data_IF_167669147971
#
_entry.id   IF_167669147971
#
_cell.length_a   1.000
_cell.length_b   1.000
_cell.length_c   1.000
_cell.angle_alpha   90.00
_cell.angle_beta   90.00
_cell.angle_gamma   90.00
#
_symmetry.space_group_name_H-M   'P 1'
#
loop_
_entity.id
_entity.type
_entity.pdbx_description
1 polymer ?
#
# COMPACT_ATOMS: atom_id res chain seq x y z
N UNK A 1 2.15 -6.52 -40.76
CA UNK A 1 1.23 -5.98 -40.04
C UNK A 1 -0.13 -6.71 -39.68
N UNK A 2 -0.12 -7.72 -38.65
CA UNK A 2 -1.55 -8.34 -38.35
C UNK A 2 -0.88 -9.67 -36.93
N UNK A 3 -0.79 -8.94 -35.66
CA UNK A 3 -1.18 -9.17 -34.64
C UNK A 3 -1.74 -8.73 -33.71
N UNK A 4 -3.13 -8.02 -34.15
CA UNK A 4 -4.18 -7.09 -33.06
C UNK A 4 -5.07 -8.48 -32.54
N UNK A 5 -5.17 -8.26 -31.34
CA UNK A 5 -6.56 -8.87 -30.84
C UNK A 5 -6.71 -9.87 -31.10
N UNK A 6 -5.97 -11.30 -30.16
CA UNK A 6 -6.55 -11.80 -29.11
C UNK A 6 -7.34 -11.21 -27.69
N UNK A 7 -8.13 -10.49 -27.57
CA UNK A 7 -9.30 -10.20 -26.79
C UNK A 7 -9.99 -11.47 -26.50
N UNK A 8 -9.55 -11.99 -25.01
CA UNK A 8 -10.25 -12.90 -24.84
C UNK A 8 -11.74 -12.15 -24.73
N UNK A 9 -12.17 -13.74 -25.48
CA UNK A 9 -13.69 -13.56 -25.44
C UNK A 9 -14.37 -13.93 -24.36
N UNK A 10 -14.32 -13.54 -23.72
CA UNK A 10 -15.31 -13.58 -22.31
C UNK A 10 -16.74 -14.54 -22.64
N UNK A 11 -16.66 -15.89 -22.90
CA UNK A 11 -17.36 -16.96 -22.93
C UNK A 11 -18.66 -16.38 -21.81
N UNK A 12 -19.54 -16.08 -22.67
CA UNK A 12 -21.10 -16.09 -22.16
C UNK A 12 -21.58 -16.92 -21.82
N UNK A 13 -22.42 -16.87 -20.61
CA UNK A 13 -23.05 -17.92 -20.25
C UNK A 13 -24.04 -17.87 -21.01
N UNK A 14 -24.36 -17.51 -21.69
CA UNK A 14 -25.91 -17.81 -22.09
C UNK A 14 -25.37 -17.86 -24.09
N UNK A 15 -24.39 -18.51 -24.05
CA UNK A 15 -23.72 -19.00 -25.63
C UNK A 15 -23.04 -20.72 -24.98
N UNK A 16 -23.01 -21.00 -23.55
CA UNK A 16 -22.84 -22.27 -23.04
C UNK A 16 -24.19 -23.67 -23.34
N UNK A 17 -24.12 -24.26 -23.56
CA UNK A 17 -25.24 -25.72 -23.70
C UNK A 17 -25.56 -25.77 -22.58
N UNK A 18 -26.84 -26.39 -21.99
CA UNK A 18 -27.60 -26.58 -21.03
C UNK A 18 -26.87 -27.21 -19.93
N UNK A 19 -25.46 -28.55 -20.48
CA UNK A 19 -24.67 -29.25 -19.22
C UNK A 19 -23.80 -28.66 -18.52
N UNK A 20 -23.60 -27.81 -19.57
CA UNK A 20 -22.09 -27.04 -19.33
C UNK A 20 -22.20 -25.78 -18.45
N UNK A 21 -23.62 -25.38 -19.09
CA UNK A 21 -24.53 -24.00 -17.40
C UNK A 21 -24.53 -24.31 -16.38
N UNK A 22 -24.86 -25.93 -16.55
CA UNK A 22 -25.17 -26.74 -14.67
C UNK A 22 -24.50 -26.96 -14.28
N UNK A 23 -23.52 -27.33 -14.95
CA UNK A 23 -22.08 -27.48 -14.56
C UNK A 23 -21.30 -26.45 -13.76
N UNK A 24 -21.35 -25.19 -14.24
CA UNK A 24 -20.47 -24.16 -14.15
C UNK A 24 -21.61 -23.31 -12.79
N UNK A 25 -22.75 -23.77 -12.97
CA UNK A 25 -23.34 -22.99 -11.76
C UNK A 25 -23.50 -24.10 -10.50
N UNK A 26 -23.00 -25.39 -10.42
CA UNK A 26 -22.25 -26.07 -9.79
C UNK A 26 -21.36 -25.46 -8.72
N UNK A 27 -20.24 -25.54 -9.81
CA UNK A 27 -18.86 -25.43 -9.55
C UNK A 27 -18.83 -23.87 -8.86
N UNK A 28 -19.69 -22.81 -9.31
CA UNK A 28 -19.88 -21.17 -8.72
C UNK A 28 -20.72 -21.55 -7.42
N UNK A 29 -21.26 -22.45 -7.32
CA UNK A 29 -22.02 -22.46 -6.07
C UNK A 29 -21.04 -23.43 -5.10
N UNK A 30 -20.23 -24.76 -5.50
CA UNK A 30 -19.61 -24.91 -4.71
C UNK A 30 -18.48 -24.07 -4.01
N UNK A 31 -18.03 -23.23 -4.72
CA UNK A 31 -16.98 -22.24 -4.64
C UNK A 31 -17.40 -21.06 -3.78
N UNK A 32 -18.81 -20.23 -3.69
CA UNK A 32 -19.14 -19.67 -3.10
C UNK A 32 -19.28 -20.36 -1.83
N UNK A 33 -19.49 -21.35 -1.33
CA UNK A 33 -20.19 -21.99 -0.21
C UNK A 33 -18.56 -22.61 0.58
N UNK A 34 -17.50 -22.80 -0.52
CA UNK A 34 -15.93 -22.28 0.62
C UNK A 34 -15.76 -21.17 0.54
N UNK A 35 -16.15 -19.63 -0.02
CA UNK A 35 -15.95 -18.67 0.53
C UNK A 35 -16.72 -18.02 1.84
N UNK A 36 -17.55 -18.47 1.82
CA UNK A 36 -19.11 -18.10 2.29
C UNK A 36 -18.57 -18.70 3.98
N UNK A 37 -17.89 -20.30 3.76
CA UNK A 37 -18.16 -20.71 5.07
C UNK A 37 -17.47 -20.26 6.18
N UNK A 38 -15.89 -19.97 5.98
CA UNK A 38 -15.24 -18.92 6.65
C UNK A 38 -16.00 -17.40 7.52
N UNK A 39 -16.90 -16.83 6.44
CA UNK A 39 -17.41 -15.89 7.26
C UNK A 39 -18.66 -16.23 8.11
N UNK A 40 -19.40 -17.51 7.24
CA UNK A 40 -20.53 -18.02 8.00
C UNK A 40 -20.19 -18.59 9.81
N UNK A 41 -18.80 -19.35 9.32
CA UNK A 41 -18.38 -19.74 10.78
C UNK A 41 -18.20 -18.50 11.91
N UNK A 42 -17.39 -17.45 11.21
CA UNK A 42 -17.01 -15.94 12.04
C UNK A 42 -18.29 -15.40 12.28
N UNK A 43 -19.80 -14.97 12.15
CA UNK A 43 -20.81 -14.50 12.75
C UNK A 43 -21.47 -15.91 13.65
N UNK A 44 -21.54 -17.21 13.60
CA UNK A 44 -21.93 -18.08 14.17
C UNK A 44 -20.93 -18.16 15.79
N UNK A 45 -19.88 -18.27 15.64
CA UNK A 45 -18.65 -17.82 16.87
C UNK A 45 -18.97 -16.56 17.29
N UNK A 46 -19.38 -15.34 16.71
CA UNK A 46 -19.72 -14.22 17.23
C UNK A 46 -20.63 -14.78 18.67
N UNK A 47 -21.90 -15.68 18.11
CA UNK A 47 -22.80 -16.04 18.75
C UNK A 47 -22.65 -16.44 19.91
N UNK A 48 -21.75 -17.13 20.02
CA UNK A 48 -21.53 -17.98 20.89
C UNK A 48 -20.78 -18.13 22.16
N UNK A 49 -21.30 -18.60 23.52
CA UNK A 49 -19.95 -18.50 24.88
C UNK A 49 -18.86 -18.80 24.27
N UNK A 50 -18.11 -18.35 25.58
CA UNK A 50 -16.70 -19.25 25.63
C UNK A 50 -16.59 -20.67 25.45
N UNK A 51 -16.96 -21.03 26.31
CA UNK A 51 -17.86 -22.66 26.63
C UNK A 51 -18.06 -23.51 24.96
N UNK A 52 -18.85 -22.55 24.35
CA UNK A 52 -19.30 -22.95 23.37
C UNK A 52 -18.26 -23.37 22.35
N UNK A 53 -17.28 -22.37 22.19
CA UNK A 53 -16.07 -22.34 21.38
C UNK A 53 -15.53 -23.14 21.26
N UNK A 54 -15.00 -23.31 22.59
CA UNK A 54 -14.04 -24.42 23.00
C UNK A 54 -14.95 -26.41 23.10
N UNK A 55 -15.54 -26.04 23.10
CA UNK A 55 -16.39 -27.36 23.33
C UNK A 55 -16.51 -28.28 22.24
N UNK A 56 -16.22 -28.06 20.80
CA UNK A 56 -15.94 -28.26 19.19
C UNK A 56 -16.37 -27.97 18.19
N UNK A 57 -16.63 -29.04 16.97
CA UNK A 57 -17.10 -27.89 15.73
C UNK A 57 -18.21 -27.77 15.36
N UNK A 58 -19.26 -27.42 16.39
CA UNK A 58 -20.64 -27.33 16.47
C UNK A 58 -20.88 -25.77 15.66
N UNK A 59 -21.74 -25.90 14.67
CA UNK A 59 -21.77 -24.73 13.66
C UNK A 59 -23.23 -24.32 13.46
N UNK A 60 -24.27 -24.79 13.87
CA UNK A 60 -25.98 -24.84 13.41
C UNK A 60 -26.43 -24.23 14.90
N UNK A 61 -26.98 -22.97 14.65
CA UNK A 61 -27.36 -22.49 15.50
C UNK A 61 -29.25 -22.94 16.37
N UNK A 62 -29.29 -22.69 17.63
CA UNK A 62 -30.61 -23.41 18.29
C UNK A 62 -30.24 -24.81 18.52
N UNK A 63 -29.59 -25.60 17.52
CA UNK A 63 -29.43 -27.11 17.63
C UNK A 63 -27.92 -27.16 18.51
N UNK A 64 -26.62 -26.71 18.09
CA UNK A 64 -25.65 -27.00 18.91
C UNK A 64 -25.48 -26.23 19.50
N UNK A 65 -25.86 -24.97 19.62
CA UNK A 65 -25.67 -23.88 21.07
C UNK A 65 -26.61 -23.34 21.08
N UNK A 66 -27.04 -22.50 22.19
CA UNK A 66 -28.23 -21.34 22.35
C UNK A 66 -26.81 -19.92 22.08
N UNK A 67 -27.38 -19.01 20.73
CA UNK A 67 -27.30 -18.02 20.43
C UNK A 67 -27.09 -16.89 21.37
N UNK A 68 -26.05 -16.28 21.70
CA UNK A 68 -26.00 -15.37 22.95
C UNK A 68 -25.78 -13.39 22.18
N UNK A 69 -26.03 -12.95 22.67
CA UNK A 69 -25.55 -11.16 21.97
C UNK A 69 -24.24 -10.78 23.39
N UNK A 70 -23.99 -11.77 24.21
CA UNK A 70 -23.13 -10.99 25.24
C UNK A 70 -21.73 -10.68 24.68
N UNK A 71 -21.08 -11.57 23.45
CA UNK A 71 -20.29 -10.96 22.90
C UNK A 71 -19.63 -9.03 22.40
N UNK A 72 -21.47 -9.18 22.02
CA UNK A 72 -21.89 -7.83 21.02
C UNK A 72 -21.72 -6.53 21.94
N UNK A 73 -22.53 -6.84 23.04
CA UNK A 73 -23.00 -6.03 24.35
C UNK A 73 -21.57 -6.07 24.57
N UNK A 74 -20.48 -6.71 25.40
CA UNK A 74 -19.09 -7.03 25.49
C UNK A 74 -18.70 -5.57 24.67
N UNK A 75 -18.21 -5.95 23.45
CA UNK A 75 -17.69 -4.94 22.79
C UNK A 75 -17.82 -3.90 21.90
N UNK A 76 -19.26 -3.62 21.98
CA UNK A 76 -19.93 -2.50 21.77
C UNK A 76 -20.51 -1.39 22.97
N UNK A 77 -20.82 -1.97 24.16
CA UNK A 77 -21.61 -1.43 25.68
C UNK A 77 -19.86 -1.27 26.66
N UNK A 78 -19.78 -2.64 26.99
CA UNK A 78 -18.58 -2.50 28.13
C UNK A 78 -17.14 -2.27 27.62
N UNK A 79 -16.72 -2.57 25.94
CA UNK A 79 -15.75 -1.54 25.91
C UNK A 79 -15.72 -0.99 24.45
N UNK A 80 -16.84 -0.29 24.98
CA UNK A 80 -17.01 0.64 23.53
C UNK A 80 -15.84 1.86 23.03
N UNK A 81 -15.44 2.55 24.06
CA UNK A 81 -14.44 4.08 23.74
C UNK A 81 -13.37 3.00 23.02
N UNK A 82 -12.88 1.87 23.29
CA UNK A 82 -11.50 1.06 23.05
C UNK A 82 -11.90 0.53 21.65
N UNK A 83 -13.41 0.13 21.47
CA UNK A 83 -13.71 -0.95 20.03
C UNK A 83 -13.77 0.62 19.23
N UNK A 84 -14.62 1.93 19.51
CA UNK A 84 -14.64 2.70 18.29
C UNK A 84 -13.43 3.76 17.83
N UNK A 85 -12.86 3.63 18.85
CA UNK A 85 -11.87 5.10 18.53
C UNK A 85 -10.74 4.55 17.27
N UNK A 86 -10.44 3.15 17.82
CA UNK A 86 -9.70 2.21 16.53
C UNK A 86 -9.88 2.39 15.02
N UNK A 87 -11.40 2.06 14.88
CA UNK A 87 -12.35 2.06 14.09
C UNK A 87 -12.47 3.18 13.17
N UNK A 88 -12.38 4.36 14.36
CA UNK A 88 -12.53 6.00 13.72
C UNK A 88 -11.30 6.49 13.21
N UNK A 89 -10.55 6.08 13.92
CA UNK A 89 -8.74 6.49 13.68
C UNK A 89 -8.35 5.79 12.28
N UNK A 90 -8.81 4.53 11.81
CA UNK A 90 -8.61 3.90 10.99
C UNK A 90 -9.72 4.23 9.68
N UNK A 91 -10.91 4.75 9.26
CA UNK A 91 -11.39 5.56 8.31
C UNK A 91 -11.00 6.49 8.31
N UNK A 92 -10.63 7.15 9.43
CA UNK A 92 -9.82 8.78 9.16
C UNK A 92 -8.50 8.53 8.68
N UNK A 93 -7.70 7.88 8.92
CA UNK A 93 -6.74 7.48 8.21
C UNK A 93 -6.80 7.28 7.02
N UNK A 94 -7.57 6.05 6.87
CA UNK A 94 -7.71 5.40 5.33
C UNK A 94 -8.48 6.33 4.30
N UNK A 95 -9.30 6.84 4.46
CA UNK A 95 -10.41 8.22 3.80
C UNK A 95 -8.80 9.20 3.31
N UNK A 96 -8.75 9.09 4.35
CA UNK A 96 -7.32 11.07 4.20
C UNK A 96 -6.55 10.44 3.06
N UNK A 97 -5.35 9.40 3.99
CA UNK A 97 -4.53 9.40 3.16
C UNK A 97 -4.58 8.33 1.75
N UNK A 98 -5.65 8.25 1.12
CA UNK A 98 -6.55 7.58 -0.03
C UNK A 98 -6.61 8.55 -1.04
N UNK A 99 -7.52 9.49 -0.41
CA UNK A 99 -8.22 10.58 -1.04
C UNK A 99 -6.39 11.48 -1.77
N UNK A 100 -5.53 11.89 -0.36
CA UNK A 100 -4.11 12.44 -0.69
C UNK A 100 -3.20 11.68 -1.68
N UNK A 101 -3.29 10.83 -1.49
CA UNK A 101 -2.52 9.52 -2.61
C UNK A 101 -2.64 9.91 -3.70
N UNK A 102 -4.50 10.03 -4.39
CA UNK A 102 -4.77 9.69 -5.22
C UNK A 102 -4.84 10.91 -6.30
N UNK A 103 -5.13 11.71 -4.88
CA UNK A 103 -4.80 13.41 -5.57
C UNK A 103 -2.80 13.58 -6.16
N UNK A 104 -1.80 13.32 -5.28
CA UNK A 104 -0.70 13.53 -5.66
C UNK A 104 -0.28 12.54 -6.29
N UNK A 105 -0.53 11.58 -6.46
CA UNK A 105 -0.51 10.41 -7.85
C UNK A 105 -0.85 10.24 -8.95
N UNK A 106 -1.97 10.94 -9.07
CA UNK A 106 -3.00 11.98 -10.11
C UNK A 106 -1.93 12.71 -10.82
N UNK A 107 -1.29 13.71 -9.74
CA UNK A 107 -0.32 14.83 -10.51
C UNK A 107 0.69 14.32 -11.41
N UNK A 108 1.14 13.04 -10.27
CA UNK A 108 2.67 12.83 -11.05
C UNK A 108 2.47 11.83 -12.12
N UNK A 109 1.88 11.49 -12.20
CA UNK A 109 1.35 10.52 -13.44
C UNK A 109 0.68 11.04 -14.40
N UNK A 110 0.13 11.92 -14.60
CA UNK A 110 0.33 13.13 -15.57
C UNK A 110 1.12 13.99 -15.82
N UNK A 111 2.08 14.15 -15.30
CA UNK A 111 3.50 14.51 -15.37
C UNK A 111 4.11 13.43 -16.43
N UNK A 112 4.24 12.27 -15.76
CA UNK A 112 4.99 11.11 -16.84
C UNK A 112 4.27 10.25 -17.74
N UNK A 113 3.33 10.78 -17.87
CA UNK A 113 2.46 10.50 -19.72
C UNK A 113 2.54 11.70 -20.32
N UNK A 114 2.61 13.08 -20.19
CA UNK A 114 2.42 13.83 -20.50
C UNK A 114 3.83 14.53 -21.12
N UNK A 115 4.87 14.08 -20.43
CA UNK A 115 6.52 14.80 -20.67
C UNK A 115 7.02 14.06 -20.85
N UNK A 116 8.26 14.19 -21.79
CA UNK A 116 9.15 13.12 -22.12
C UNK A 116 9.86 13.53 -20.61
N UNK A 117 10.29 12.41 -19.80
CA UNK A 117 11.52 12.71 -18.89
C UNK A 117 12.90 11.82 -19.50
N UNK A 118 14.26 12.98 -19.48
CA UNK A 118 15.35 11.87 -19.98
C UNK A 118 16.06 12.60 -18.81
N UNK A 119 16.31 11.86 -17.34
CA UNK A 119 17.14 12.21 -16.57
C UNK A 119 18.44 11.67 -16.48
N UNK A 120 19.19 12.41 -16.46
CA UNK A 120 20.84 11.65 -16.90
C UNK A 120 21.14 10.87 -15.63
N UNK A 121 21.41 9.60 -15.79
CA UNK A 121 22.67 8.68 -14.79
C UNK A 121 23.14 9.77 -14.19
N UNK A 122 24.54 10.33 -14.72
CA UNK A 122 25.28 11.24 -13.94
C UNK A 122 24.40 12.74 -12.95
N UNK A 123 23.22 12.88 -13.49
CA UNK A 123 22.64 13.58 -12.40
C UNK A 123 22.30 13.02 -10.92
N UNK A 124 21.80 11.43 -11.40
CA UNK A 124 20.97 11.13 -10.09
C UNK A 124 22.60 10.85 -8.95
N UNK A 125 23.80 10.20 -9.91
CA UNK A 125 25.02 9.25 -9.26
C UNK A 125 25.45 10.88 -8.56
N UNK A 126 25.56 12.26 -8.67
CA UNK A 126 25.65 13.52 -8.72
C UNK A 126 24.85 13.58 -7.43
N UNK A 127 23.38 13.55 -7.17
CA UNK A 127 22.98 13.70 -6.43
C UNK A 127 22.94 12.63 -5.05
N UNK A 128 22.97 11.57 -5.44
CA UNK A 128 24.01 10.53 -4.67
C UNK A 128 24.68 10.83 -3.65
N UNK A 129 25.75 11.36 -4.57
CA UNK A 129 27.21 11.82 -3.85
C UNK A 129 26.78 13.09 -3.01
N UNK A 130 26.15 13.73 -3.20
CA UNK A 130 25.88 15.32 -2.55
C UNK A 130 24.96 14.81 -0.98
N UNK A 131 24.23 13.56 -1.20
CA UNK A 131 23.68 13.72 -0.16
C UNK A 131 24.82 12.46 0.90
N UNK A 132 25.67 12.19 -0.10
CA UNK A 132 26.71 11.10 0.57
C UNK A 132 27.48 11.70 0.73
N UNK A 133 28.18 13.18 0.53
CA UNK A 133 28.88 14.06 1.77
C UNK A 133 27.96 14.74 2.51
N UNK A 134 26.62 14.95 2.46
CA UNK A 134 26.09 15.69 3.91
C UNK A 134 26.14 14.43 4.69
N UNK A 135 25.87 13.30 4.53
CA UNK A 135 25.67 12.72 6.01
C UNK A 135 27.48 12.21 6.43
N UNK A 136 27.87 12.06 5.40
CA UNK A 136 29.66 11.92 5.65
C UNK A 136 29.96 13.47 7.24
N UNK A 137 29.44 14.76 6.60
CA UNK A 137 30.08 16.03 6.88
C UNK A 137 29.02 15.87 8.47
N UNK A 138 27.85 14.92 8.93
CA UNK A 138 26.92 14.92 10.14
C UNK A 138 27.56 14.05 10.92
N UNK A 139 28.37 12.71 10.59
CA UNK A 139 29.13 11.85 10.99
C UNK A 139 30.11 12.82 12.07
N UNK A 140 31.25 13.56 10.98
CA UNK A 140 32.24 14.55 11.75
C UNK A 140 31.44 15.62 12.70
N UNK A 141 30.30 15.50 12.79
CA UNK A 141 29.70 16.74 13.63
C UNK A 141 28.89 17.68 13.41
N UNK A 142 29.23 18.08 12.09
CA UNK A 142 29.16 19.44 11.22
C UNK A 142 27.49 19.60 11.67
N UNK A 143 27.17 21.04 12.04
CA UNK A 143 25.86 21.17 11.44
C UNK A 143 24.97 20.69 10.85
N UNK A 144 23.82 20.37 11.17
CA UNK A 144 23.15 19.52 9.84
C UNK A 144 22.61 20.65 8.68
N UNK A 145 22.37 21.97 8.97
CA UNK A 145 22.50 23.01 7.72
C UNK A 145 23.39 23.21 7.27
N UNK A 146 24.81 23.36 7.43
CA UNK A 146 25.92 23.45 6.86
C UNK A 146 26.09 22.27 5.93
N UNK A 147 26.60 21.12 6.75
CA UNK A 147 26.29 20.17 5.55
C UNK A 147 25.66 19.28 4.65
N UNK A 148 24.06 20.49 4.94
CA UNK A 148 22.67 20.07 3.61
C UNK A 148 23.32 20.98 2.66
N UNK A 149 23.79 22.24 3.23
CA UNK A 149 24.56 23.33 2.32
C UNK A 149 25.52 22.78 1.54
N UNK A 150 26.31 22.33 2.05
CA UNK A 150 27.51 21.39 1.18
C UNK A 150 27.65 20.53 0.53
N UNK A 151 26.48 19.57 0.62
CA UNK A 151 26.30 18.81 0.07
C UNK A 151 25.06 18.98 -1.12
N UNK A 152 24.60 20.41 -1.18
CA UNK A 152 23.28 20.85 -2.43
C UNK A 152 24.58 21.71 -2.88
N UNK A 153 25.55 22.13 -2.95
CA UNK A 153 26.39 22.87 -3.33
C UNK A 153 27.16 22.36 -3.85
N UNK A 154 27.99 20.41 -3.81
CA UNK A 154 28.19 19.92 -4.41
C UNK A 154 27.65 19.33 -5.32
N UNK A 155 26.46 18.55 -4.93
CA UNK A 155 25.49 18.38 -6.28
C UNK A 155 25.10 19.26 -7.40
N UNK A 156 25.35 20.47 -7.10
CA UNK A 156 25.15 21.26 -8.13
C UNK A 156 26.30 21.59 -8.85
N UNK A 157 27.64 21.23 -8.70
CA UNK A 157 28.61 21.72 -9.10
C UNK A 157 28.65 20.48 -9.95
N UNK A 158 28.48 18.99 -9.28
CA UNK A 158 28.19 17.86 -10.51
C UNK A 158 27.13 17.78 -11.24
N UNK A 159 26.29 18.69 -10.89
CA UNK A 159 25.12 18.65 -12.02
C UNK A 159 25.74 19.77 -13.51
N UNK A 160 26.24 20.83 -13.11
CA UNK A 160 27.33 21.41 -14.41
C UNK A 160 27.65 20.65 -14.72
N UNK A 161 28.80 19.99 -14.24
CA UNK A 161 30.16 18.97 -14.70
C UNK A 161 30.09 17.51 -15.43
N UNK A 162 28.99 17.03 -14.81
CA UNK A 162 29.27 15.77 -14.59
C UNK A 162 28.01 14.91 -15.68
N UNK A 163 26.50 15.74 -15.11
CA UNK A 163 25.78 15.53 -15.86
C UNK A 163 25.66 16.09 -17.24
N UNK A 164 26.37 17.04 -17.54
CA UNK A 164 26.71 17.67 -19.26
C UNK A 164 27.13 16.22 -20.12
N UNK A 165 28.13 15.25 -19.73
CA UNK A 165 28.80 14.77 -20.11
C UNK A 165 28.49 13.11 -19.86
N UNK A 166 27.27 13.04 -19.17
CA UNK A 166 26.50 11.39 -19.26
C UNK A 166 25.73 11.23 -20.81
N UNK A 167 25.97 10.22 -21.25
CA UNK A 167 25.32 9.85 -22.73
C UNK A 167 24.21 8.83 -22.23
N UNK A 168 23.87 7.85 -20.58
CA UNK A 168 22.94 7.21 -20.69
C UNK A 168 21.89 8.13 -19.88
N UNK A 169 20.45 7.82 -19.95
CA UNK A 169 19.24 8.63 -19.63
C UNK A 169 18.27 7.58 -19.10
N UNK A 170 17.80 7.76 -18.00
CA UNK A 170 16.41 7.13 -17.49
C UNK A 170 15.30 7.82 -17.88
N UNK A 171 14.39 7.14 -18.74
CA UNK A 171 13.10 7.51 -18.97
C UNK A 171 11.71 7.04 -18.62
N UNK A 172 11.14 7.55 -19.00
CA UNK A 172 9.30 7.47 -18.20
C UNK A 172 9.32 6.05 -17.51
N UNK A 173 9.91 4.97 -18.46
CA UNK A 173 9.72 3.48 -18.41
C UNK A 173 10.63 2.98 -17.38
N UNK A 174 11.49 3.48 -17.09
CA UNK A 174 12.67 3.21 -16.36
C UNK A 174 12.22 3.91 -14.97
N UNK A 175 11.83 4.97 -15.25
CA UNK A 175 11.08 5.70 -13.77
C UNK A 175 9.99 4.89 -13.61
N UNK A 176 8.50 4.24 -13.79
CA UNK A 176 7.95 3.57 -13.59
C UNK A 176 8.41 2.42 -13.05
N UNK A 177 9.38 1.36 -13.54
CA UNK A 177 9.83 0.56 -13.52
C UNK A 177 10.74 0.09 -11.72
N UNK A 178 11.42 1.71 -11.69
CA UNK A 178 11.61 2.29 -10.34
C UNK A 178 11.12 2.20 -9.76
N UNK A 179 9.64 2.72 -9.85
CA UNK A 179 8.42 3.38 -8.78
C UNK A 179 8.08 1.40 -8.26
N UNK A 180 8.19 0.74 -8.91
CA UNK A 180 7.71 -0.77 -8.58
C UNK A 180 8.69 -1.59 -8.06
N UNK A 181 9.88 -0.94 -8.04
CA UNK A 181 10.77 -1.90 -7.58
C UNK A 181 10.76 -1.41 -6.10
N UNK A 182 9.88 -0.38 -5.60
CA UNK A 182 10.04 0.25 -3.79
C UNK A 182 8.92 -1.03 -3.24
N UNK A 183 8.30 -2.07 -4.40
CA UNK A 183 7.11 -2.53 -3.50
C UNK A 183 7.95 -3.95 -3.07
N UNK A 184 8.86 -4.24 -3.84
CA UNK A 184 10.10 -5.84 -3.24
C UNK A 184 10.54 -5.71 -2.00
N UNK A 185 10.88 -4.10 -1.52
CA UNK A 185 11.87 -4.14 -0.15
C UNK A 185 11.05 -4.58 0.94
N UNK A 186 11.05 -5.19 1.51
CA UNK A 186 10.20 -5.69 3.00
C UNK A 186 9.66 -5.02 3.97
N UNK A 187 8.26 -4.89 3.84
CA UNK A 187 7.42 -3.93 4.34
C UNK A 187 8.39 -3.25 5.78
N UNK A 188 8.94 -4.14 6.27
CA UNK A 188 9.49 -4.58 7.75
C UNK A 188 11.24 -3.58 7.39
N UNK A 189 11.56 -2.95 6.92
CA UNK A 189 12.86 -2.52 6.63
C UNK A 189 12.77 -1.04 6.73
N UNK A 190 11.38 -1.21 6.30
CA UNK A 190 10.95 0.70 6.07
C UNK A 190 10.20 0.99 7.51
N UNK A 191 9.62 0.35 7.90
CA UNK A 191 9.26 0.66 9.38
C UNK A 191 9.88 0.79 10.51
N UNK A 192 10.89 0.49 10.66
CA UNK A 192 11.32 0.68 11.87
C UNK A 192 12.46 1.76 11.67
N UNK A 193 13.16 2.75 10.25
CA UNK A 193 13.39 3.95 10.25
C UNK A 193 12.21 4.68 10.16
N UNK A 194 11.38 4.68 9.88
CA UNK A 194 10.17 5.58 10.16
C UNK A 194 9.81 6.01 11.86
N UNK A 195 9.62 4.31 12.05
CA UNK A 195 9.02 4.80 14.02
C UNK A 195 9.89 5.91 14.19
N UNK A 196 11.22 5.52 14.09
CA UNK A 196 12.51 6.34 15.09
C UNK A 196 12.85 7.87 14.58
N UNK A 197 12.24 8.28 13.05
CA UNK A 197 12.03 9.27 12.96
C UNK A 197 10.81 10.54 13.31
N UNK A 198 9.79 9.47 13.56
CA UNK A 198 8.70 9.84 14.07
C UNK A 198 8.82 10.17 15.62
N UNK A 199 9.76 9.03 16.07
CA UNK A 199 9.93 9.02 17.59
C UNK A 199 10.95 10.29 17.82
N UNK A 200 11.78 10.91 17.26
CA UNK A 200 12.48 12.03 17.51
C UNK A 200 11.51 13.60 17.39
N UNK A 201 10.57 13.15 16.45
CA UNK A 201 9.81 14.00 16.50
C UNK A 201 8.27 14.35 16.97
N UNK A 202 8.32 13.39 18.06
CA UNK A 202 7.19 13.81 19.22
C UNK A 202 5.67 13.28 18.44
N UNK A 203 5.97 12.83 17.11
CA UNK A 203 4.50 12.34 16.15
C UNK A 203 3.70 10.93 16.08
N UNK A 204 4.72 10.21 17.27
CA UNK A 204 4.43 9.01 17.63
C UNK A 204 3.13 8.90 17.91
N UNK A 205 2.08 8.11 17.39
CA UNK A 205 0.76 7.97 18.11
C UNK A 205 -0.45 8.76 17.44
N UNK A 206 -0.05 9.83 16.54
CA UNK A 206 -0.91 11.16 15.66
C UNK A 206 -1.45 10.19 14.86
N UNK A 207 -2.42 10.73 14.31
CA UNK A 207 -3.22 10.17 12.52
C UNK A 207 -1.75 10.79 11.41
N UNK A 208 -1.71 12.15 11.78
CA UNK A 208 -0.50 12.26 10.76
C UNK A 208 0.62 11.93 10.87
N UNK A 209 1.09 11.10 11.80
CA UNK A 209 2.31 10.52 11.70
C UNK A 209 2.25 9.10 10.49
N UNK A 210 0.96 8.20 10.65
CA UNK A 210 0.19 7.56 10.36
C UNK A 210 -0.28 8.04 8.27
N UNK A 211 -1.01 8.74 8.65
CA UNK A 211 -0.91 9.43 6.77
C UNK A 211 0.12 9.86 6.12
N UNK A 212 0.94 10.67 6.45
CA UNK A 212 2.05 10.74 6.03
C UNK A 212 3.14 8.91 5.46
N UNK A 213 2.88 8.07 6.12
CA UNK A 213 3.64 6.84 5.86
C UNK A 213 2.88 6.09 5.10
N UNK A 214 1.33 5.97 4.99
CA UNK A 214 0.69 5.26 4.35
C UNK A 214 0.83 6.36 3.01
N UNK A 215 0.49 7.55 2.66
CA UNK A 215 0.61 7.95 1.68
C UNK A 215 1.95 7.83 0.92
N UNK A 216 3.33 8.18 1.87
CA UNK A 216 4.82 7.61 1.50
C UNK A 216 5.14 6.40 0.80
N UNK A 217 3.78 5.43 1.84
CA UNK A 217 4.37 4.10 0.92
C UNK A 217 3.52 3.77 -0.12
N UNK A 218 2.23 4.18 -0.48
CA UNK A 218 1.76 4.22 -1.63
C UNK A 218 1.05 4.82 -2.73
N UNK A 219 2.85 5.99 -2.79
CA UNK A 219 2.48 6.88 -3.64
C UNK A 219 3.12 6.57 -5.01
N UNK A 220 4.03 5.57 -5.01
CA UNK A 220 4.34 4.54 -5.87
C UNK A 220 3.85 3.96 -6.77
N UNK A 221 2.99 3.26 -6.17
CA UNK A 221 1.92 2.22 -6.91
C UNK A 221 1.15 2.82 -7.49
N UNK A 222 0.24 3.65 -7.27
CA UNK A 222 -0.63 5.05 -7.65
C UNK A 222 -0.23 5.57 -8.80
N UNK A 223 1.13 5.98 -8.73
CA UNK A 223 1.43 6.57 -9.67
C UNK A 223 2.08 5.92 -11.12
N UNK A 224 2.29 4.72 -10.67
CA UNK A 224 2.34 3.60 -11.39
C UNK A 224 0.93 2.90 -12.12
N UNK A 225 0.02 2.67 -11.58
CA UNK A 225 -1.33 2.57 -12.18
C UNK A 225 -2.18 3.45 -12.72
N UNK A 226 -1.72 4.60 -12.79
CA UNK A 226 -2.65 5.70 -12.86
C UNK A 226 -2.50 6.26 -14.42
N UNK A 227 -0.58 5.83 -14.70
CA UNK A 227 0.51 6.23 -16.03
C UNK A 227 -0.40 5.53 -17.06
N UNK A 228 -0.22 3.90 -16.96
CA UNK A 228 -0.50 3.11 -17.41
C UNK A 228 -2.44 2.77 -17.94
#
# INVERSE_FOLDING_TARGET
MALASRRSRSVSINTLSFPVMVISYILLFAWAFVVLFPLYWLAVTSLKTPLDVNAGPFYVPFRDFQPNLDNWHYIFVDLGEDTFRPYLNTVVVGLTSTAITVLLGSMAAYGLVRMRYEVRLGAIAGFAAGVALAVVLMIFRTPWLLAAVAGLAFFLLLLQTVARRGKRAVGNDDIAFWMISQRMLPPVAVVIPIYVFFQQLSLLDTWGALIITYVAVHLPIVVWLMRD
#
